data_IF_704336127331
#
_entry.id   IF_704336127331
#
_cell.length_a   1.000
_cell.length_b   1.000
_cell.length_c   1.000
_cell.angle_alpha   90.00
_cell.angle_beta   90.00
_cell.angle_gamma   90.00
#
_symmetry.space_group_name_H-M   'P 1'
#
loop_
_entity.id
_entity.type
_entity.pdbx_description
1 polymer ?
#
# COMPACT_ATOMS: atom_id res chain seq x y z
N UNK A 1 0.35 10.45 -1.78
CA UNK A 1 -0.83 10.33 -3.11
C UNK A 1 -0.66 9.75 -3.14
N UNK A 2 0.00 8.18 -3.71
CA UNK A 2 0.53 6.85 -3.88
C UNK A 2 0.00 5.85 -2.75
N UNK A 3 0.69 5.89 -1.62
CA UNK A 3 0.15 5.66 -0.38
C UNK A 3 -1.30 5.31 -0.21
N UNK A 4 -1.41 6.66 0.55
CA UNK A 4 -2.97 6.84 0.66
C UNK A 4 -3.71 6.36 -0.51
N UNK A 5 -3.84 6.50 -1.76
CA UNK A 5 -4.89 6.08 -2.71
C UNK A 5 -4.44 4.24 -2.24
N UNK A 6 -3.76 4.03 -2.84
CA UNK A 6 -3.30 2.99 -1.97
C UNK A 6 -4.54 1.90 -0.99
N UNK A 7 -4.30 2.88 0.03
CA UNK A 7 -4.56 2.22 1.18
C UNK A 7 -6.26 2.35 1.09
N UNK A 8 -7.14 3.64 -0.34
CA UNK A 8 -8.33 3.67 -0.18
C UNK A 8 -8.81 2.91 -0.60
N UNK A 9 -7.99 2.33 -1.54
CA UNK A 9 -8.30 1.28 -2.69
C UNK A 9 -8.35 -0.18 -2.16
N UNK A 10 -7.23 -0.46 -0.77
CA UNK A 10 -7.41 -1.83 0.23
C UNK A 10 -8.54 -1.91 0.89
N UNK A 11 -9.22 -0.58 1.10
CA UNK A 11 -10.39 -0.35 2.49
C UNK A 11 -11.21 -0.78 1.06
N UNK A 12 -11.38 -0.02 -0.07
CA UNK A 12 -12.86 -0.64 -1.18
C UNK A 12 -13.02 -2.10 -1.24
N UNK A 13 -11.96 -2.83 -1.67
CA UNK A 13 -11.96 -4.52 -1.97
C UNK A 13 -11.50 -5.30 -0.61
N UNK A 14 -12.55 -5.89 -0.31
CA UNK A 14 -12.85 -6.95 0.71
C UNK A 14 -11.69 -7.63 0.80
N UNK A 15 -11.02 -8.55 -0.82
CA UNK A 15 -10.56 -9.61 -0.77
C UNK A 15 -9.10 -8.95 -1.22
N UNK A 16 -8.79 -7.98 -1.20
CA UNK A 16 -7.30 -7.29 -1.06
C UNK A 16 -6.65 -7.36 0.21
N UNK A 17 -5.87 -8.38 0.07
CA UNK A 17 -4.89 -8.14 1.40
C UNK A 17 -3.92 -7.11 1.31
N UNK A 18 -3.34 -7.64 0.41
CA UNK A 18 -1.48 -7.14 0.31
C UNK A 18 -2.01 -5.83 -0.87
N UNK A 19 -0.89 -4.86 -0.69
CA UNK A 19 -1.27 -3.57 -1.29
C UNK A 19 0.52 -3.63 -1.72
N UNK A 20 1.53 -3.18 -3.15
CA UNK A 20 2.40 -2.61 -3.34
C UNK A 20 2.30 -1.23 -3.87
N UNK A 21 3.46 -0.09 -2.82
CA UNK A 21 4.06 1.49 -3.14
C UNK A 21 5.42 1.44 -3.85
N UNK A 22 5.51 1.80 -5.15
CA UNK A 22 6.86 1.57 -5.91
C UNK A 22 6.85 2.74 -6.36
N UNK A 23 7.92 3.69 -5.88
CA UNK A 23 8.69 4.62 -6.95
C UNK A 23 9.61 4.92 -7.34
N UNK A 24 10.06 5.71 -8.01
CA UNK A 24 11.56 6.09 -8.95
C UNK A 24 12.05 7.69 -7.73
N UNK A 25 12.79 7.46 -7.39
CA UNK A 25 13.53 8.82 -6.27
C UNK A 25 14.46 9.37 -7.75
N UNK A 26 14.91 10.65 -7.92
CA UNK A 26 16.23 11.15 -8.97
C UNK A 26 17.18 10.60 -8.36
N UNK A 27 18.58 10.66 -9.12
CA UNK A 27 19.64 10.09 -9.33
C UNK A 27 19.86 8.35 -8.62
N UNK A 28 18.61 7.90 -9.90
CA UNK A 28 18.74 6.42 -10.31
C UNK A 28 18.74 5.64 -8.21
N UNK A 29 17.75 5.94 -7.70
CA UNK A 29 17.23 5.61 -6.77
C UNK A 29 15.71 4.98 -6.80
N UNK A 30 15.11 3.71 -5.93
CA UNK A 30 14.08 3.74 -5.91
C UNK A 30 13.24 3.24 -4.49
N UNK A 31 12.41 3.00 -4.02
CA UNK A 31 12.13 2.57 -2.85
C UNK A 31 10.47 1.91 -3.17
N UNK A 32 10.34 0.64 -2.53
CA UNK A 32 9.06 -0.15 -2.67
C UNK A 32 8.90 -0.69 -1.14
N UNK A 33 7.22 -0.25 -0.75
CA UNK A 33 7.04 -0.71 0.19
C UNK A 33 5.26 -1.50 -0.01
N UNK A 34 5.72 -2.70 0.81
CA UNK A 34 4.63 -3.51 1.09
C UNK A 34 3.74 -3.30 1.91
N UNK A 35 2.00 -3.11 2.51
CA UNK A 35 1.09 -2.69 3.19
C UNK A 35 0.19 -4.36 2.93
N UNK A 36 0.15 -4.49 4.39
CA UNK A 36 -1.06 -5.93 4.55
C UNK A 36 -2.58 -4.84 5.13
N UNK A 37 -3.26 -4.89 4.67
CA UNK A 37 -5.09 -4.73 4.96
C UNK A 37 -4.56 -5.80 6.97
N UNK A 38 -4.97 -5.04 7.49
CA UNK A 38 -5.00 -6.12 9.02
C UNK A 38 -6.64 -5.59 9.35
N UNK A 39 -7.01 -6.71 9.95
CA UNK A 39 -8.80 -6.98 10.31
C UNK A 39 -8.77 -5.90 11.39
N UNK A 40 -9.60 -5.29 11.99
CA UNK A 40 -9.92 -4.55 12.96
C UNK A 40 -10.28 -5.26 14.14
N UNK A 41 -10.49 -6.16 13.75
CA UNK A 41 -10.05 -7.43 15.08
C UNK A 41 -9.27 -8.02 15.81
N UNK A 42 -8.18 -7.47 14.94
CA UNK A 42 -6.18 -8.06 15.39
C UNK A 42 -5.92 -6.68 16.26
N UNK A 43 -6.80 -6.07 17.31
CA UNK A 43 -5.99 -5.09 18.41
C UNK A 43 -7.12 -4.82 19.20
#
# INVERSE_FOLDING_TARGET
RILTTLLHELRKHPEARYGLATMCIGVGQGIATIVEKVDAAAW
#
